data_IF_151951110509
#
_entry.id   IF_151951110509
#
_cell.length_a   1.000
_cell.length_b   1.000
_cell.length_c   1.000
_cell.angle_alpha   90.00
_cell.angle_beta   90.00
_cell.angle_gamma   90.00
#
_symmetry.space_group_name_H-M   'P 1'
#
loop_
_entity.id
_entity.type
_entity.pdbx_description
1 polymer ?
#
# COMPACT_ATOMS: atom_id res chain seq x y z
N UNK A 1 -11.00 0.35 -12.48
CA UNK A 1 -11.13 0.18 -11.26
C UNK A 1 -11.47 -1.35 -10.70
N UNK A 2 -11.07 -1.63 -9.93
CA UNK A 2 -11.45 -2.81 -8.89
C UNK A 2 -12.20 -3.03 -7.89
N UNK A 3 -13.02 -3.36 -7.49
CA UNK A 3 -13.40 -3.68 -5.80
C UNK A 3 -13.46 -5.03 -5.81
N UNK A 4 -12.84 -5.51 -4.29
CA UNK A 4 -12.79 -6.73 -3.77
C UNK A 4 -13.15 -6.71 -2.63
N UNK A 5 -13.52 -8.17 -1.99
CA UNK A 5 -13.62 -8.12 -0.21
C UNK A 5 -12.38 -9.10 0.03
N UNK A 6 -11.04 -9.13 0.66
CA UNK A 6 -9.99 -9.91 0.92
C UNK A 6 -9.48 -9.67 2.43
N UNK A 7 -8.52 -10.29 2.27
CA UNK A 7 -7.48 -10.09 3.58
C UNK A 7 -6.30 -9.20 4.00
N UNK A 8 -6.55 -8.29 4.20
CA UNK A 8 -4.82 -7.47 3.69
C UNK A 8 -4.06 -8.54 4.20
N UNK A 9 -2.75 -8.96 2.99
CA UNK A 9 -1.74 -9.30 3.42
C UNK A 9 -0.39 -8.48 3.93
N UNK A 10 -0.72 -7.18 3.99
CA UNK A 10 1.01 -6.31 4.13
C UNK A 10 1.26 -5.78 5.27
N UNK A 11 1.82 -5.27 6.03
CA UNK A 11 2.09 -4.49 7.00
C UNK A 11 1.34 -4.79 8.59
N UNK A 12 0.89 -3.36 8.91
CA UNK A 12 0.14 -3.48 10.32
C UNK A 12 -1.03 -4.09 10.37
N UNK A 13 -2.05 -3.77 9.50
CA UNK A 13 -3.42 -4.34 9.38
C UNK A 13 -3.31 -6.45 8.80
N UNK A 14 -2.09 -6.69 8.61
CA UNK A 14 -1.71 -7.99 7.79
C UNK A 14 -2.77 -9.00 9.03
N UNK A 15 -3.59 -9.83 7.89
CA UNK A 15 -4.44 -10.75 8.31
C UNK A 15 -5.85 -10.47 8.84
N UNK A 16 -6.15 -9.08 8.24
CA UNK A 16 -7.53 -8.32 8.96
C UNK A 16 -8.56 -8.31 7.57
N UNK A 17 -9.69 -8.45 7.31
CA UNK A 17 -10.67 -8.55 6.53
C UNK A 17 -10.92 -7.18 5.72
N UNK A 18 -10.81 -6.51 4.73
CA UNK A 18 -10.86 -5.27 3.93
C UNK A 18 -11.16 -5.17 2.54
N UNK A 19 -12.54 -4.33 2.45
CA UNK A 19 -12.63 -4.03 0.79
C UNK A 19 -11.71 -3.29 0.51
N UNK A 20 -11.40 -4.03 -0.70
CA UNK A 20 -9.98 -3.31 -1.76
C UNK A 20 -10.86 -2.53 -3.05
N UNK A 21 -10.65 -1.29 -2.37
CA UNK A 21 -10.50 -0.05 -3.91
C UNK A 21 -9.69 0.05 -4.45
N UNK A 22 -9.26 -0.61 -5.54
CA UNK A 22 -8.04 -0.32 -6.66
C UNK A 22 -8.40 0.48 -7.82
N UNK A 23 -7.64 1.86 -7.67
CA UNK A 23 -7.38 2.49 -8.68
C UNK A 23 -6.86 2.28 -9.87
N UNK A 24 -7.42 2.88 -10.91
CA UNK A 24 -6.17 3.06 -12.37
C UNK A 24 -5.74 3.97 -12.23
N UNK A 25 -4.75 4.00 -12.70
CA UNK A 25 -3.68 5.15 -13.44
C UNK A 25 -2.36 5.33 -12.22
N UNK A 26 -1.48 5.43 -12.77
CA UNK A 26 -0.02 5.60 -11.58
C UNK A 26 0.55 6.69 -12.30
N UNK A 27 1.36 7.69 -11.22
CA UNK A 27 2.18 8.46 -11.61
C UNK A 27 4.09 8.13 -11.56
N UNK A 28 3.61 6.71 -11.73
CA UNK A 28 5.12 6.00 -11.00
C UNK A 28 5.07 4.29 -12.17
N UNK A 29 6.04 4.37 -12.48
CA UNK A 29 6.34 2.78 -13.18
C UNK A 29 7.61 2.09 -12.77
N UNK A 30 7.35 1.30 -11.57
CA UNK A 30 7.94 0.35 -11.05
C UNK A 30 8.20 -0.98 -11.71
N UNK A 31 9.55 -1.30 -12.17
CA UNK A 31 9.41 -2.46 -12.87
C UNK A 31 9.06 -3.99 -12.12
N UNK A 32 9.21 -3.55 -11.17
CA UNK A 32 8.80 -5.04 -10.05
C UNK A 32 6.97 -4.39 -9.75
N UNK A 33 5.95 -3.70 -10.24
CA UNK A 33 4.92 -3.72 -9.95
C UNK A 33 3.88 -4.53 -10.10
N UNK A 34 3.50 -5.47 -9.59
CA UNK A 34 2.44 -6.61 -9.73
C UNK A 34 0.77 -6.10 -10.01
N UNK A 35 0.99 -4.57 -10.04
CA UNK A 35 -0.58 -4.41 -10.44
C UNK A 35 -0.96 -3.95 -12.11
N UNK A 36 -1.57 -4.01 -12.56
CA UNK A 36 -2.38 -3.44 -13.79
C UNK A 36 -2.79 -2.43 -13.66
N UNK A 37 -2.79 -1.34 -13.46
CA UNK A 37 -3.35 -0.28 -13.14
C UNK A 37 -3.23 0.85 -14.93
N UNK A 38 -3.01 0.10 -15.88
CA UNK A 38 -3.18 0.49 -17.39
C UNK A 38 -4.47 0.19 -17.54
N UNK A 39 -5.62 -1.09 -17.40
CA UNK A 39 -6.37 -1.28 -18.18
C UNK A 39 -7.30 -1.31 -16.58
N UNK A 40 -8.50 -0.12 -17.15
CA UNK A 40 -9.47 -0.06 -15.42
C UNK A 40 -10.50 0.70 -16.60
N UNK A 41 -11.62 0.40 -15.82
CA UNK A 41 -13.07 0.70 -16.44
C UNK A 41 -13.25 2.19 -15.34
N UNK A 42 -13.99 2.84 -16.28
CA UNK A 42 -14.51 4.14 -14.94
C UNK A 42 -15.79 3.62 -14.09
N UNK A 43 -15.62 4.20 -12.90
CA UNK A 43 -17.11 3.95 -12.15
C UNK A 43 -17.63 5.07 -11.63
N UNK A 44 -18.79 5.45 -11.58
CA UNK A 44 -19.31 6.60 -10.71
C UNK A 44 -19.06 6.41 -9.44
N UNK A 45 -18.98 7.76 -8.15
CA UNK A 45 -19.03 7.22 -6.92
C UNK A 45 -20.09 6.55 -6.37
N UNK A 46 -21.24 6.80 -6.83
CA UNK A 46 -22.62 5.69 -6.17
C UNK A 46 -22.13 4.19 -6.37
N UNK A 47 -21.73 3.98 -7.72
CA UNK A 47 -21.74 2.49 -7.89
C UNK A 47 -20.34 2.03 -7.05
N UNK A 48 -19.65 2.50 -6.73
CA UNK A 48 -18.17 2.38 -5.88
C UNK A 48 -18.67 1.96 -4.37
N UNK A 49 -19.50 3.31 -3.82
CA UNK A 49 -20.22 3.34 -2.45
C UNK A 49 -21.17 2.16 -2.20
N UNK A 50 -21.85 1.66 -3.13
CA UNK A 50 -23.09 0.44 -3.01
C UNK A 50 -22.48 -0.85 -2.78
N UNK A 51 -20.96 -0.90 -3.72
CA UNK A 51 -20.35 -1.79 -4.11
C UNK A 51 -19.52 -2.17 -2.57
N UNK A 52 -19.28 -1.18 -1.91
CA UNK A 52 -18.36 -1.41 -0.96
C UNK A 52 -19.32 -1.84 0.19
N UNK A 53 -20.32 -1.46 0.58
CA UNK A 53 -21.54 -1.28 1.24
C UNK A 53 -21.85 -3.15 1.08
N UNK A 54 -22.27 -3.07 0.08
CA UNK A 54 -22.84 -4.52 -0.39
C UNK A 54 -22.11 -5.50 0.41
N UNK A 55 -20.51 -5.38 0.59
CA UNK A 55 -19.50 -6.62 1.61
C UNK A 55 -19.62 -6.49 2.91
N UNK A 56 -20.84 -5.69 3.63
CA UNK A 56 -20.94 -5.82 4.82
C UNK A 56 -19.15 -5.75 5.71
N UNK A 57 -18.42 -5.07 5.43
CA UNK A 57 -17.41 -4.54 5.59
C UNK A 57 -16.74 -3.57 6.37
N UNK A 58 -15.95 -3.34 7.38
CA UNK A 58 -16.29 -1.87 8.08
C UNK A 58 -14.83 -1.02 7.73
N UNK A 59 -14.24 -1.98 6.99
CA UNK A 59 -12.68 -1.37 6.74
C UNK A 59 -12.56 -1.44 5.14
N UNK A 60 -12.07 -0.44 4.59
CA UNK A 60 -11.64 -0.25 3.42
C UNK A 60 -10.45 0.63 3.34
N UNK A 61 -9.56 -0.03 2.17
CA UNK A 61 -8.09 0.22 1.65
C UNK A 61 -8.31 0.94 0.08
N UNK A 62 -8.29 2.46 0.08
CA UNK A 62 -7.84 2.87 -1.05
C UNK A 62 -6.25 2.49 -1.67
N UNK A 63 -6.28 1.63 -3.01
CA UNK A 63 -4.86 1.40 -3.57
C UNK A 63 -5.34 1.66 -4.88
N UNK A 64 -4.47 0.56 -5.85
CA UNK A 64 -4.36 0.41 -7.14
C UNK A 64 -2.75 0.70 -7.88
N UNK A 65 -3.18 1.55 -8.73
CA UNK A 65 -2.07 2.65 -8.87
C UNK A 65 -0.98 3.75 -7.93
N UNK A 66 -1.96 4.88 -8.49
CA UNK A 66 -1.85 5.76 -7.27
C UNK A 66 -2.97 6.41 -6.66
N UNK A 67 -3.20 5.84 -6.01
CA UNK A 67 -4.70 6.68 -5.08
C UNK A 67 -5.13 8.18 -5.26
N UNK A 68 -3.65 8.51 -4.35
CA UNK A 68 -4.19 10.24 -4.52
C UNK A 68 -4.04 11.10 -5.29
N UNK A 69 -3.76 10.54 -6.48
CA UNK A 69 -4.19 11.17 -8.18
C UNK A 69 -5.94 11.06 -8.00
N UNK A 70 -6.54 10.61 -7.19
CA UNK A 70 -8.01 10.47 -7.55
C UNK A 70 -8.53 11.82 -6.00
N UNK A 71 -9.41 12.60 -6.65
CA UNK A 71 -10.08 13.71 -5.08
C UNK A 71 -10.71 12.36 -4.51
N UNK A 72 -10.24 12.09 -3.39
CA UNK A 72 -10.76 10.96 -2.74
C UNK A 72 -12.07 11.14 -1.62
N UNK A 73 -12.05 12.54 -1.12
CA UNK A 73 -13.07 13.15 -0.62
C UNK A 73 -14.72 13.12 -0.53
N UNK A 74 -14.50 13.02 -1.75
CA UNK A 74 -16.35 12.49 -2.51
C UNK A 74 -16.62 11.17 -1.65
N UNK A 75 -16.02 10.14 -2.06
CA UNK A 75 -16.19 8.56 -1.89
C UNK A 75 -15.89 8.44 0.08
N UNK A 76 -15.14 8.81 0.10
CA UNK A 76 -14.66 8.88 1.88
C UNK A 76 -15.23 9.53 3.02
N UNK A 77 -16.46 10.80 2.16
CA UNK A 77 -17.46 11.39 3.42
C UNK A 77 -18.27 9.99 3.10
N UNK A 78 -18.66 9.78 2.15
CA UNK A 78 -20.03 8.91 1.92
C UNK A 78 -20.03 7.49 2.78
N UNK A 79 -18.59 7.10 2.58
CA UNK A 79 -18.16 5.50 3.11
C UNK A 79 -18.28 5.82 4.75
N UNK A 80 -17.50 6.77 4.94
CA UNK A 80 -17.74 7.31 6.67
C UNK A 80 -19.12 7.31 7.66
N UNK A 81 -20.30 8.02 6.50
CA UNK A 81 -21.33 7.82 6.76
C UNK A 81 -21.84 6.79 7.45
N UNK A 82 -21.26 5.54 6.48
CA UNK A 82 -21.75 4.41 6.99
C UNK A 82 -20.73 3.71 8.05
N UNK A 83 -20.48 4.54 8.59
CA UNK A 83 -19.01 3.89 9.44
C UNK A 83 -17.96 3.02 9.26
N UNK A 84 -17.28 3.03 8.04
CA UNK A 84 -16.54 2.69 7.67
C UNK A 84 -15.46 3.34 7.81
N UNK A 85 -14.36 2.81 7.95
CA UNK A 85 -12.80 3.21 8.53
C UNK A 85 -12.00 2.89 6.89
N UNK A 86 -11.17 4.06 6.90
CA UNK A 86 -10.78 4.44 5.86
C UNK A 86 -8.98 4.68 5.40
N UNK A 87 -8.55 3.75 4.87
CA UNK A 87 -7.27 3.46 4.52
C UNK A 87 -6.53 3.60 3.55
N UNK A 88 -5.30 3.76 3.15
CA UNK A 88 -5.16 4.28 1.93
C UNK A 88 -3.45 3.60 1.99
N UNK A 89 -3.08 3.02 0.91
CA UNK A 89 -1.52 2.77 0.08
C UNK A 89 -1.33 3.57 -0.80
N UNK A 90 -0.06 4.47 -0.69
CA UNK A 90 0.23 5.24 -1.48
C UNK A 90 1.85 5.50 -1.36
N UNK A 91 2.36 5.93 -2.63
CA UNK A 91 3.69 5.95 -2.86
C UNK A 91 4.54 7.46 -2.07
N UNK A 92 3.14 8.36 -1.28
CA UNK A 92 3.62 8.95 -1.10
C UNK A 92 4.35 10.41 -1.69
N UNK A 93 4.17 10.94 -2.98
CA UNK A 93 4.13 11.67 -3.76
C UNK A 93 3.34 13.11 -3.99
N UNK A 94 2.13 12.50 -2.96
CA UNK A 94 0.81 13.72 -3.36
C UNK A 94 0.65 13.60 -1.76
N UNK A 95 0.01 14.83 -1.24
CA UNK A 95 -0.78 14.89 0.10
C UNK A 95 -1.75 14.23 -0.38
N UNK A 96 -2.16 13.68 0.87
CA UNK A 96 -3.47 13.04 1.27
C UNK A 96 -4.30 13.75 1.64
N UNK A 97 -5.59 13.62 0.90
CA UNK A 97 -7.13 13.60 1.56
C UNK A 97 -7.57 13.50 3.39
N UNK A 98 -7.60 14.69 4.37
CA UNK A 98 -7.82 14.34 5.52
C UNK A 98 -8.65 13.66 5.93
N UNK A 99 -9.55 12.95 5.27
CA UNK A 99 -10.91 11.96 4.79
C UNK A 99 -10.13 10.68 5.46
N UNK A 100 -9.15 10.19 4.97
CA UNK A 100 -8.31 9.20 5.65
C UNK A 100 -7.99 8.95 6.89
N UNK A 101 -8.47 7.79 7.05
CA UNK A 101 -8.24 7.48 8.82
C UNK A 101 -6.51 7.11 9.40
N UNK A 102 -6.01 6.31 8.42
CA UNK A 102 -4.82 5.85 8.26
C UNK A 102 -4.12 5.32 6.57
N UNK A 103 -2.83 5.83 7.18
CA UNK A 103 -1.96 6.28 6.19
C UNK A 103 -0.66 5.75 5.96
N UNK A 104 -0.96 4.74 5.09
CA UNK A 104 0.43 3.74 4.69
C UNK A 104 1.03 4.71 3.45
N UNK A 105 2.50 4.81 3.87
CA UNK A 105 3.13 5.19 2.48
C UNK A 105 4.46 4.44 2.60
N UNK A 106 4.02 3.71 0.81
CA UNK A 106 5.39 3.14 -0.06
C UNK A 106 6.22 3.77 -0.49
N UNK A 107 7.50 4.51 0.11
CA UNK A 107 8.40 5.29 -1.08
C UNK A 107 8.84 4.52 -2.02
N UNK A 108 9.12 5.36 -2.89
CA UNK A 108 9.42 4.96 -4.36
C UNK A 108 10.70 5.37 -4.93
N UNK A 109 11.60 6.89 -4.25
CA UNK A 109 12.43 7.69 -4.75
C UNK A 109 13.10 6.71 -4.37
N UNK A 110 13.89 5.42 -4.10
CA UNK A 110 15.53 4.88 -4.78
C UNK A 110 15.29 4.33 -5.68
N UNK A 111 14.07 4.27 -6.52
CA UNK A 111 13.65 3.81 -8.16
C UNK A 111 13.82 5.21 -9.22
N UNK A 112 13.60 6.26 -8.47
CA UNK A 112 13.32 8.02 -8.75
C UNK A 112 14.29 8.76 -8.43
N UNK A 113 14.96 8.86 -8.09
CA UNK A 113 16.10 9.64 -7.77
C UNK A 113 15.09 11.55 -7.98
N UNK A 114 14.67 11.89 -8.90
CA UNK A 114 13.94 12.84 -9.46
C UNK A 114 12.52 13.26 -8.65
N UNK A 115 11.66 11.99 -7.80
CA UNK A 115 10.85 11.57 -7.03
C UNK A 115 10.67 12.47 -5.47
N UNK A 116 10.15 13.43 -4.99
CA UNK A 116 10.28 13.81 -3.68
C UNK A 116 8.87 13.37 -3.13
N UNK A 117 9.22 12.64 -1.73
CA UNK A 117 8.10 12.00 -0.92
C UNK A 117 7.42 12.88 -0.15
N UNK A 118 6.10 13.74 -0.98
CA UNK A 118 5.54 14.96 -0.35
C UNK A 118 4.74 14.53 1.03
N UNK A 119 4.25 13.31 1.12
CA UNK A 119 3.40 13.24 2.57
C UNK A 119 4.46 12.16 3.37
N UNK A 120 4.76 12.89 4.36
CA UNK A 120 5.81 12.64 5.45
C UNK A 120 5.44 12.44 6.41
N UNK A 121 4.30 12.43 7.16
CA UNK A 121 3.28 11.95 8.02
C UNK A 121 2.48 10.95 7.75
N UNK A 122 2.09 10.07 8.74
CA UNK A 122 1.03 8.80 8.62
C UNK A 122 1.38 7.76 9.63
N UNK A 123 0.97 6.71 9.34
CA UNK A 123 0.62 6.06 10.40
C UNK A 123 1.81 4.75 9.75
N UNK A 124 1.89 4.40 8.76
CA UNK A 124 2.88 3.25 8.35
C UNK A 124 3.60 3.77 7.83
N UNK A 125 5.00 3.43 7.72
CA UNK A 125 6.17 3.63 6.45
C UNK A 125 6.54 2.05 6.49
N UNK A 126 6.11 2.15 5.34
CA UNK A 126 6.57 0.07 4.38
C UNK A 126 7.51 -0.07 3.23
N UNK A 127 8.38 0.09 3.48
CA UNK A 127 9.38 -0.06 2.22
C UNK A 127 9.98 -1.23 1.67
N UNK A 128 9.99 -1.02 0.12
CA UNK A 128 10.03 -1.99 -0.45
C UNK A 128 11.49 -2.64 -0.60
N UNK A 129 12.16 -3.40 -0.16
CA UNK A 129 13.47 -3.76 -0.46
C UNK A 129 14.40 -3.97 -1.38
N UNK A 130 14.80 -3.17 -2.49
CA UNK A 130 15.53 -3.95 -3.76
C UNK A 130 16.68 -3.41 -4.13
N UNK A 131 17.61 -3.55 -2.68
CA UNK A 131 18.88 -3.32 -2.72
C UNK A 131 19.61 -2.43 -1.85
N UNK A 132 18.69 -1.13 -1.79
CA UNK A 132 18.85 0.21 -1.05
C UNK A 132 19.47 0.12 0.22
N UNK A 133 19.99 1.05 0.59
CA UNK A 133 20.66 1.49 2.01
C UNK A 133 18.79 1.51 3.10
N UNK A 134 18.98 1.27 3.90
CA UNK A 134 18.17 1.47 4.40
C UNK A 134 17.77 2.88 5.30
N UNK A 135 19.53 3.30 5.62
CA UNK A 135 19.67 4.47 6.26
C UNK A 135 19.00 5.95 5.66
N UNK A 136 18.54 6.14 3.88
CA UNK A 136 18.09 7.00 3.63
C UNK A 136 16.73 7.41 3.72
N UNK A 137 16.12 6.27 5.05
CA UNK A 137 14.61 6.38 5.16
C UNK A 137 14.74 7.35 6.88
N UNK A 138 16.10 7.38 7.25
CA UNK A 138 15.66 7.70 8.74
C UNK A 138 15.04 8.66 9.48
N UNK A 139 15.88 10.00 8.26
CA UNK A 139 14.90 11.33 8.26
C UNK A 139 13.20 11.18 7.87
N UNK A 140 12.78 9.96 6.99
CA UNK A 140 11.66 9.91 6.40
C UNK A 140 10.41 8.91 8.11
N UNK A 141 11.43 8.21 8.89
CA UNK A 141 10.68 7.28 9.46
C UNK A 141 10.13 7.91 11.07
N UNK A 142 10.82 9.26 11.03
CA UNK A 142 10.66 10.33 12.33
C UNK A 142 8.87 10.46 11.98
N UNK A 143 8.41 10.68 10.95
CA UNK A 143 7.05 10.83 10.61
C UNK A 143 5.94 9.48 10.90
N UNK A 144 6.30 8.62 11.38
CA UNK A 144 5.52 7.55 11.17
C UNK A 144 5.26 6.72 12.56
N UNK A 145 4.19 5.87 12.88
CA UNK A 145 4.24 5.14 13.93
C UNK A 145 4.80 3.48 14.03
N UNK A 146 4.58 3.22 12.89
CA UNK A 146 5.30 2.00 12.25
C UNK A 146 5.85 2.01 11.37
N UNK A 147 6.64 1.17 11.14
CA UNK A 147 7.79 1.00 10.35
C UNK A 147 8.19 -1.05 9.19
N UNK A 148 7.94 -1.17 8.65
CA UNK A 148 7.93 -2.12 7.51
C UNK A 148 9.09 -2.03 6.85
N UNK A 149 9.77 -3.30 6.36
CA UNK A 149 10.60 -3.72 5.18
C UNK A 149 10.11 -4.79 4.71
N UNK A 150 9.53 -4.57 3.40
CA UNK A 150 8.86 -5.47 2.83
C UNK A 150 9.80 -6.44 1.45
N UNK A 151 10.57 -7.61 1.51
CA UNK A 151 10.98 -8.37 0.39
C UNK A 151 10.52 -7.79 -0.98
N UNK A 152 10.94 -7.27 -1.91
CA UNK A 152 10.43 -7.63 -2.85
C UNK A 152 10.43 -8.62 -3.70
N UNK A 153 8.95 -8.99 -3.91
CA UNK A 153 8.27 -10.26 -4.47
C UNK A 153 8.28 -9.89 -5.82
N UNK A 154 8.76 -10.67 -7.12
CA UNK A 154 8.83 -10.83 -7.99
C UNK A 154 7.70 -12.01 -9.11
N UNK A 155 6.82 -11.70 -9.46
CA UNK A 155 5.59 -12.70 -10.02
C UNK A 155 6.19 -13.71 -11.00
N UNK A 156 7.58 -13.04 -11.89
CA UNK A 156 8.32 -13.71 -12.66
C UNK A 156 9.17 -15.30 -12.32
N UNK A 157 10.01 -14.63 -11.17
CA UNK A 157 10.87 -15.51 -9.98
C UNK A 157 10.10 -16.44 -9.28
N UNK A 158 11.43 -17.12 -9.43
CA UNK A 158 11.24 -18.21 -8.87
C UNK A 158 10.97 -18.24 -7.14
N UNK A 159 9.86 -19.38 -6.53
CA UNK A 159 10.23 -19.44 -5.02
C UNK A 159 11.61 -19.03 -4.54
N UNK A 160 12.45 -19.98 -4.58
CA UNK A 160 13.85 -19.92 -4.14
C UNK A 160 14.60 -18.21 -4.68
N UNK A 161 13.80 -17.67 -5.78
CA UNK A 161 14.44 -16.42 -5.99
C UNK A 161 14.37 -15.32 -5.23
N UNK A 162 12.76 -15.48 -5.14
CA UNK A 162 11.43 -14.33 -3.69
C UNK A 162 12.71 -14.81 -2.26
N UNK A 163 12.71 -16.12 -2.16
CA UNK A 163 13.21 -16.44 -1.05
C UNK A 163 14.29 -16.10 -0.46
N UNK A 164 15.64 -15.59 -1.47
CA UNK A 164 16.91 -14.79 -1.15
C UNK A 164 16.43 -13.17 -0.78
N UNK A 165 15.31 -12.90 -1.70
CA UNK A 165 14.89 -11.38 -1.30
C UNK A 165 14.95 -11.30 0.22
N UNK A 166 13.79 -12.61 0.82
CA UNK A 166 13.21 -12.53 2.36
C UNK A 166 14.29 -12.97 3.15
N UNK A 167 15.23 -13.72 2.50
CA UNK A 167 16.67 -13.88 3.86
C UNK A 167 17.18 -12.69 3.66
N UNK A 168 17.56 -11.85 2.99
CA UNK A 168 17.67 -10.41 3.35
C UNK A 168 17.67 -9.42 4.02
N UNK A 169 16.06 -9.53 3.99
CA UNK A 169 15.45 -8.50 4.72
C UNK A 169 15.23 -9.22 5.99
N UNK A 170 15.03 -10.14 6.61
CA UNK A 170 15.09 -10.91 7.96
C UNK A 170 16.35 -10.34 8.51
N UNK A 171 17.47 -10.58 7.70
CA UNK A 171 18.99 -10.29 8.53
C UNK A 171 18.56 -9.01 8.90
N UNK A 172 18.39 -7.92 8.11
CA UNK A 172 17.93 -6.64 8.12
C UNK A 172 17.37 -6.14 9.10
N UNK A 173 15.97 -6.63 9.53
CA UNK A 173 15.18 -6.52 10.44
C UNK A 173 15.96 -6.86 11.90
N UNK A 174 16.49 -8.08 11.24
CA UNK A 174 16.99 -8.55 13.39
C UNK A 174 18.65 -7.84 13.40
N UNK A 175 19.12 -6.94 12.54
CA UNK A 175 19.97 -6.24 12.53
C UNK A 175 19.59 -4.51 13.21
N UNK A 176 18.26 -3.97 12.77
CA UNK A 176 17.86 -2.91 12.97
C UNK A 176 16.52 -2.55 13.25
N UNK A 177 17.20 -2.83 14.37
CA UNK A 177 15.62 -1.95 15.88
C UNK A 177 15.11 -1.06 15.12
N UNK A 178 13.54 -0.51 15.85
CA UNK A 178 12.46 -0.52 14.78
C UNK A 178 11.90 -0.40 13.86
N UNK A 179 12.57 -1.97 12.84
CA UNK A 179 11.97 -2.03 11.78
C UNK A 179 11.07 -3.10 12.13
N UNK A 180 10.35 -3.55 11.05
CA UNK A 180 9.48 -5.20 10.97
C UNK A 180 9.41 -5.55 9.66
N UNK A 181 9.26 -6.96 9.93
CA UNK A 181 9.10 -7.17 8.61
C UNK A 181 7.40 -7.57 8.49
N UNK A 182 7.20 -6.72 6.75
CA UNK A 182 6.21 -7.06 6.08
C UNK A 182 6.30 -8.48 4.96
N UNK A 183 4.95 -8.97 4.91
CA UNK A 183 4.98 -9.89 3.78
C UNK A 183 4.10 -9.62 2.80
N UNK A 184 3.83 -9.71 1.97
CA UNK A 184 2.98 -10.14 0.77
C UNK A 184 2.33 -11.50 0.64
N UNK A 185 1.32 -11.82 1.98
CA UNK A 185 0.69 -13.06 2.28
C UNK A 185 0.14 -13.88 1.62
N UNK A 186 -0.85 -12.84 1.06
CA UNK A 186 -1.52 -12.72 -0.28
C UNK A 186 -0.96 -13.90 -1.07
N UNK A 187 0.15 -13.50 -1.62
CA UNK A 187 1.57 -14.13 -2.80
C UNK A 187 1.93 -15.24 -2.13
N UNK A 188 1.78 -15.72 -0.92
CA UNK A 188 2.16 -17.06 -0.54
C UNK A 188 0.75 -18.03 -0.64
N UNK A 189 0.11 -17.55 0.14
CA UNK A 189 -0.84 -18.26 0.30
C UNK A 189 -2.00 -18.20 -1.18
N UNK A 190 -2.04 -17.73 -2.12
CA UNK A 190 -2.48 -17.94 -3.13
C UNK A 190 -4.37 -17.03 -3.08
N UNK A 191 -4.42 -16.13 -2.44
CA UNK A 191 -5.57 -15.56 -2.70
C UNK A 191 -5.43 -14.35 -2.97
N UNK A 192 -6.22 -13.28 -3.48
CA UNK A 192 -6.82 -12.07 -3.95
C UNK A 192 -6.22 -10.81 -2.98
#
# INVERSE_FOLDING_TARGET
MEIFHSIQGEGFHSGTPHVFVRFGNCNLRCDWCDTDFLTFDEQSIDSIVDQVISYDCDRVIFTGGEPAMQDLSPIGKRLKHHGISLSIETNGTMPIDPVIDWICVSPKDQLYPNVSIKQRLGDELKVVYCGQDMSMYDDLKEGFTHHFIQPCYIDSDTVEQNGKSFQIVEKIVKESPGWRLSLQMHKWMGIL
#
